data_IF_423194948049
#
_entry.id   IF_423194948049
#
_cell.length_a   1.000
_cell.length_b   1.000
_cell.length_c   1.000
_cell.angle_alpha   90.00
_cell.angle_beta   90.00
_cell.angle_gamma   90.00
#
_symmetry.space_group_name_H-M   'P 1'
#
loop_
_entity.id
_entity.type
_entity.pdbx_description
1 polymer ?
#
# COMPACT_ATOMS: atom_id res chain seq x y z
N UNK A 1 -14.76 -2.76 24.39
CA UNK A 1 -13.62 -1.98 23.56
C UNK A 1 -14.88 -1.13 22.71
N UNK A 2 -14.10 -0.10 22.72
CA UNK A 2 -15.03 1.29 21.95
C UNK A 2 -15.50 0.36 20.47
N UNK A 3 -16.99 0.53 19.78
CA UNK A 3 -17.49 -0.10 18.82
C UNK A 3 -16.10 0.47 17.52
N UNK A 4 -15.63 1.10 17.20
CA UNK A 4 -14.36 1.65 16.11
C UNK A 4 -13.03 1.21 16.35
N UNK A 5 -12.59 0.75 17.77
CA UNK A 5 -11.73 0.70 17.63
C UNK A 5 -10.51 -0.92 16.73
N UNK A 6 -11.52 -2.03 16.70
CA UNK A 6 -11.87 -2.90 15.84
C UNK A 6 -11.32 -2.91 14.48
N UNK A 7 -11.35 -1.44 13.56
CA UNK A 7 -10.89 -1.14 12.24
C UNK A 7 -9.77 -1.11 12.04
N UNK A 8 -8.79 -0.77 12.61
CA UNK A 8 -7.59 -0.66 12.69
C UNK A 8 -6.77 -2.01 13.02
N UNK A 9 -7.90 -3.45 12.96
CA UNK A 9 -7.08 -4.44 13.73
C UNK A 9 -5.62 -5.27 12.36
N UNK A 10 -6.53 -4.60 11.10
CA UNK A 10 -5.98 -5.40 10.12
C UNK A 10 -4.66 -4.64 9.76
N UNK A 11 -4.83 -3.09 9.91
CA UNK A 11 -3.66 -2.00 9.75
C UNK A 11 -2.67 -2.70 11.13
N UNK A 12 -3.10 -2.47 11.92
CA UNK A 12 -1.95 -2.92 13.47
C UNK A 12 -1.36 -3.98 12.59
N UNK A 13 -2.18 -4.96 12.78
CA UNK A 13 -1.64 -6.66 12.77
C UNK A 13 -0.34 -6.52 11.17
N UNK A 14 -0.46 -5.67 10.52
CA UNK A 14 0.06 -5.44 9.22
C UNK A 14 1.47 -4.53 9.03
N UNK A 15 1.35 -4.26 10.14
CA UNK A 15 2.24 -2.68 11.05
C UNK A 15 3.53 -3.95 11.72
N UNK A 16 2.78 -4.59 12.56
CA UNK A 16 3.55 -5.01 13.86
C UNK A 16 4.90 -5.80 12.79
N UNK A 17 4.13 -6.35 11.41
CA UNK A 17 5.04 -6.98 10.93
C UNK A 17 6.37 -6.48 10.23
N UNK A 18 6.55 -4.63 10.21
CA UNK A 18 7.83 -4.05 10.47
C UNK A 18 8.56 -4.35 11.36
N UNK A 19 8.07 -4.18 12.54
CA UNK A 19 8.73 -4.00 14.44
C UNK A 19 9.27 -5.49 14.14
N UNK A 20 8.98 -6.85 14.43
CA UNK A 20 9.10 -7.56 14.27
C UNK A 20 10.54 -8.78 13.29
N UNK A 21 9.38 -8.40 11.94
CA UNK A 21 10.40 -8.98 10.88
C UNK A 21 11.77 -7.73 10.03
N UNK A 22 11.30 -6.29 10.53
CA UNK A 22 12.29 -5.59 10.09
C UNK A 22 11.82 -5.06 8.79
N UNK A 23 10.58 -5.80 7.87
CA UNK A 23 10.38 -5.81 6.54
C UNK A 23 8.78 -4.56 6.48
N UNK A 24 8.98 -3.55 5.79
CA UNK A 24 8.15 -2.58 4.91
C UNK A 24 7.06 -3.35 4.20
N UNK A 25 5.49 -3.42 5.72
CA UNK A 25 4.61 -3.87 4.36
C UNK A 25 4.15 -3.61 3.26
N UNK A 26 4.57 -2.16 3.39
CA UNK A 26 4.72 -1.13 2.10
C UNK A 26 6.27 -0.67 1.40
N UNK A 27 6.50 -1.61 0.56
CA UNK A 27 7.68 -1.57 0.11
C UNK A 27 7.68 0.00 -1.01
N UNK A 28 8.85 0.71 -0.71
CA UNK A 28 8.81 1.92 -1.14
C UNK A 28 9.13 1.91 -2.63
N UNK A 29 9.73 0.81 -3.39
CA UNK A 29 8.61 0.57 -4.75
C UNK A 29 7.21 0.75 -4.71
N UNK A 30 6.40 0.36 -4.52
CA UNK A 30 4.99 0.41 -4.49
C UNK A 30 4.37 2.09 -4.43
N UNK A 31 4.94 2.40 -3.16
CA UNK A 31 4.79 3.88 -3.09
C UNK A 31 4.89 4.69 -4.36
N UNK A 32 6.28 4.53 -4.73
CA UNK A 32 6.86 5.22 -5.81
C UNK A 32 6.32 4.92 -7.24
N UNK A 33 5.75 3.48 -7.54
CA UNK A 33 4.84 3.43 -8.37
C UNK A 33 3.43 4.26 -8.32
N UNK A 34 2.90 4.33 -7.14
CA UNK A 34 1.63 5.20 -7.02
C UNK A 34 2.29 6.28 -7.49
N UNK A 35 2.87 7.19 -6.77
CA UNK A 35 3.33 8.49 -6.99
C UNK A 35 3.61 8.98 -8.23
N UNK A 36 4.71 7.98 -9.14
CA UNK A 36 4.89 8.02 -10.87
C UNK A 36 3.36 8.27 -11.30
N UNK A 37 2.43 7.30 -11.19
CA UNK A 37 1.39 7.01 -12.53
C UNK A 37 0.69 8.25 -12.01
N UNK A 38 0.14 8.74 -10.58
CA UNK A 38 -0.29 10.31 -10.78
C UNK A 38 0.27 11.25 -11.05
N UNK A 39 1.64 11.24 -10.63
CA UNK A 39 2.57 12.52 -11.27
C UNK A 39 2.50 12.37 -12.91
N UNK A 40 2.79 11.09 -13.33
CA UNK A 40 2.40 11.41 -15.10
C UNK A 40 1.17 11.57 -15.35
N UNK A 41 0.18 11.21 -14.91
CA UNK A 41 -1.34 11.82 -15.67
C UNK A 41 -1.38 12.87 -15.33
N UNK A 42 -1.12 14.22 -13.89
CA UNK A 42 -1.42 15.11 -13.65
C UNK A 42 -0.30 15.93 -14.08
N UNK A 43 0.90 15.71 -14.80
CA UNK A 43 1.56 16.16 -15.46
C UNK A 43 1.58 16.58 -17.38
N UNK A 44 1.16 15.05 -17.72
CA UNK A 44 0.49 14.87 -19.26
C UNK A 44 -1.34 15.47 -19.51
N UNK A 45 -1.86 15.37 -18.49
CA UNK A 45 -3.19 16.44 -18.17
C UNK A 45 -2.85 17.63 -18.51
N UNK A 46 -2.00 18.48 -17.67
CA UNK A 46 -1.08 20.01 -18.07
C UNK A 46 -0.70 20.03 -19.12
N UNK A 47 -0.34 19.33 -19.75
CA UNK A 47 0.25 19.06 -21.15
C UNK A 47 -0.56 18.74 -22.61
N UNK A 48 -1.54 18.81 -22.26
CA UNK A 48 -2.72 18.54 -23.22
C UNK A 48 -2.30 17.22 -23.69
N UNK A 49 -2.20 15.71 -23.33
CA UNK A 49 -1.94 14.81 -23.04
C UNK A 49 -1.12 13.90 -23.55
N UNK A 50 0.19 15.52 -23.80
CA UNK A 50 2.23 14.59 -23.88
C UNK A 50 2.06 13.52 -23.05
N UNK A 51 2.60 12.64 -23.97
CA UNK A 51 3.36 11.24 -23.36
C UNK A 51 4.64 11.44 -22.46
N UNK A 52 4.72 11.04 -20.99
CA UNK A 52 5.52 11.57 -20.61
C UNK A 52 6.71 10.77 -19.67
N UNK A 53 7.67 10.73 -19.71
CA UNK A 53 8.73 9.68 -18.75
C UNK A 53 8.67 9.80 -17.57
N UNK A 54 8.64 9.02 -16.67
CA UNK A 54 9.03 8.93 -15.61
C UNK A 54 9.51 8.35 -14.79
N UNK A 55 10.66 9.15 -14.00
CA UNK A 55 11.52 8.37 -13.20
C UNK A 55 11.36 7.35 -12.51
N UNK A 56 9.95 7.39 -11.38
CA UNK A 56 9.22 6.35 -10.51
C UNK A 56 8.83 5.25 -11.25
N UNK A 57 8.51 5.41 -12.45
CA UNK A 57 8.37 4.24 -13.18
C UNK A 57 9.37 3.64 -14.51
N UNK A 58 10.19 3.96 -14.44
CA UNK A 58 11.37 2.95 -14.77
C UNK A 58 11.61 1.85 -14.29
N UNK A 59 11.19 1.38 -13.44
CA UNK A 59 11.17 0.15 -12.69
C UNK A 59 10.24 -1.04 -12.59
N UNK A 60 10.36 -2.07 -12.54
CA UNK A 60 8.69 -2.87 -12.67
C UNK A 60 8.63 -3.37 -10.93
N UNK A 61 7.41 -3.19 -11.03
CA UNK A 61 6.96 -3.72 -9.14
C UNK A 61 6.42 -4.79 -9.72
N UNK A 62 6.85 -5.91 -8.73
CA UNK A 62 5.88 -7.13 -8.91
C UNK A 62 4.98 -7.24 -7.49
N UNK A 63 3.99 -7.34 -7.24
CA UNK A 63 3.02 -7.44 -6.11
C UNK A 63 3.67 -8.75 -5.32
N UNK A 64 3.39 -8.99 -4.28
CA UNK A 64 3.59 -10.10 -3.59
C UNK A 64 2.90 -11.54 -3.46
N UNK A 65 2.85 -12.24 -3.73
CA UNK A 65 1.98 -13.04 -3.87
C UNK A 65 0.14 -13.54 -2.74
N UNK A 66 1.45 -12.78 -1.61
CA UNK A 66 0.57 -12.73 0.01
C UNK A 66 -0.24 -10.99 -0.50
N UNK A 67 -0.98 -10.76 -0.29
CA UNK A 67 -2.27 -9.81 -0.46
C UNK A 67 -2.20 -8.90 0.95
N UNK A 68 -1.53 -9.76 2.01
CA UNK A 68 -2.01 -9.05 3.56
C UNK A 68 -3.00 -8.48 3.96
N UNK A 69 -4.22 -9.23 3.36
CA UNK A 69 -5.51 -9.37 3.91
C UNK A 69 -5.64 -10.56 5.11
N UNK A 70 -6.27 -9.75 6.01
CA UNK A 70 -6.64 -10.75 6.80
C UNK A 70 -7.94 -11.70 5.92
N UNK A 71 -7.54 -13.00 6.67
CA UNK A 71 -9.01 -14.04 6.31
C UNK A 71 -9.27 -14.74 7.41
N UNK A 72 -10.82 -14.66 7.32
CA UNK A 72 -11.41 -15.83 8.50
C UNK A 72 -12.48 -14.63 9.30
N UNK A 73 -13.18 -14.79 9.90
CA UNK A 73 -14.08 -14.41 11.27
C UNK A 73 -12.68 -12.90 11.69
N UNK A 74 -13.23 -11.99 11.80
CA UNK A 74 -12.53 -10.95 12.52
C UNK A 74 -13.86 -11.13 13.89
N UNK A 75 -13.30 -12.36 14.94
CA UNK A 75 -14.24 -12.34 15.99
C UNK A 75 -12.84 -12.48 17.47
N UNK A 76 -12.09 -11.43 17.63
CA UNK A 76 -11.97 -11.70 19.18
C UNK A 76 -12.82 -12.31 19.83
N UNK A 77 -12.95 -13.27 20.28
CA UNK A 77 -14.00 -13.84 21.35
C UNK A 77 -13.63 -13.04 22.86
N UNK A 78 -14.54 -12.56 22.80
CA UNK A 78 -14.88 -11.70 24.24
C UNK A 78 -15.15 -12.80 25.46
N UNK A 79 -13.82 -12.84 25.77
CA UNK A 79 -14.20 -13.61 27.02
C UNK A 79 -14.43 -12.15 28.16
#
# INVERSE_FOLDING_TARGET
MPPGAKFFDAQVHNLEKLFTKKESPIPIKRTLLTSGVLEAAMNSNFQKGKMLTTKQLEFAYTAKADSGFLRGRISAEID
#
